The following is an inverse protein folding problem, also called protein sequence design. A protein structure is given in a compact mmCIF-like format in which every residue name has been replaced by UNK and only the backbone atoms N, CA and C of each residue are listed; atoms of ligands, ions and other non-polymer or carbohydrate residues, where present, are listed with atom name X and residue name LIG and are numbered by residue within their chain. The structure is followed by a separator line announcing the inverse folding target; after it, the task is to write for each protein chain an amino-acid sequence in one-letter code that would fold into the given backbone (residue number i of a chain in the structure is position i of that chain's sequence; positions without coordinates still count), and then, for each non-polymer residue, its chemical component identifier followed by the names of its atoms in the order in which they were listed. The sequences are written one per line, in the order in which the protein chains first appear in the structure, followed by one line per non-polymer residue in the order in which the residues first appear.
data_IF_433518169697
#
_entry.id   IF_433518169697
#
_cell.length_a   1.000
_cell.length_b   1.000
_cell.length_c   1.000
_cell.angle_alpha   90.00
_cell.angle_beta   90.00
_cell.angle_gamma   90.00
#
_symmetry.space_group_name_H-M   'P 1'
#
loop_
_entity.id
_entity.type
_entity.pdbx_description
1 polymer ?
#
# COMPACT_ATOMS: atom_id res chain seq x y z
N UNK A 1 -30.33 -1.46 -24.25
CA UNK A 1 -29.24 -1.74 -23.63
C UNK A 1 -29.29 -3.01 -23.39
N UNK A 2 -28.89 -4.06 -23.92
CA UNK A 2 -28.44 -5.76 -23.46
C UNK A 2 -28.51 -5.90 -22.21
N UNK A 3 -29.67 -6.42 -21.49
CA UNK A 3 -28.97 -7.15 -20.26
C UNK A 3 -28.15 -7.71 -19.89
N UNK A 4 -26.94 -7.36 -19.01
CA UNK A 4 -25.73 -8.71 -19.07
C UNK A 4 -26.94 -9.52 -18.10
N UNK A 5 -26.42 -11.22 -18.35
CA UNK A 5 -26.48 -12.29 -17.52
C UNK A 5 -25.79 -12.16 -16.07
N UNK A 6 -26.67 -12.71 -14.97
CA UNK A 6 -25.87 -12.27 -13.70
C UNK A 6 -24.39 -12.92 -13.78
N UNK A 7 -24.61 -14.27 -14.20
CA UNK A 7 -22.84 -14.60 -14.68
C UNK A 7 -22.06 -14.47 -15.25
N UNK A 8 -21.92 -13.37 -16.48
CA UNK A 8 -21.40 -12.50 -17.36
C UNK A 8 -21.12 -11.28 -16.42
N UNK A 9 -21.78 -10.58 -15.47
CA UNK A 9 -21.68 -9.94 -14.17
C UNK A 9 -20.65 -10.31 -13.20
N UNK A 10 -21.17 -11.97 -12.94
CA UNK A 10 -19.65 -11.83 -11.52
C UNK A 10 -18.03 -12.44 -12.49
N UNK A 11 -18.54 -12.47 -13.64
CA UNK A 11 -17.07 -12.97 -14.72
C UNK A 11 -16.17 -11.93 -14.43
N UNK A 12 -17.01 -10.96 -14.74
CA UNK A 12 -16.24 -8.88 -14.69
C UNK A 12 -15.99 -8.58 -13.67
N UNK A 13 -17.01 -9.12 -12.68
CA UNK A 13 -16.31 -8.56 -11.19
C UNK A 13 -15.32 -9.24 -10.59
N UNK A 14 -15.22 -10.38 -11.20
CA UNK A 14 -13.92 -11.56 -10.58
C UNK A 14 -12.63 -10.86 -11.39
N UNK A 15 -12.68 -10.62 -12.65
CA UNK A 15 -11.62 -10.42 -13.70
C UNK A 15 -11.08 -8.65 -12.95
N UNK A 16 -12.15 -7.93 -12.59
CA UNK A 16 -11.96 -6.80 -12.45
C UNK A 16 -11.21 -6.69 -10.65
N UNK A 17 -11.81 -7.72 -10.01
CA UNK A 17 -11.24 -7.15 -8.43
C UNK A 17 -9.80 -8.35 -8.66
N UNK A 18 -9.35 -9.29 -9.61
CA UNK A 18 -8.08 -9.88 -10.13
C UNK A 18 -7.19 -8.78 -10.28
N UNK A 19 -7.58 -7.73 -11.22
CA UNK A 19 -6.62 -6.37 -11.48
C UNK A 19 -5.77 -5.20 -10.36
N UNK A 20 -7.45 -5.48 -9.42
CA UNK A 20 -7.10 -4.24 -8.05
C UNK A 20 -6.49 -5.08 -7.17
N UNK A 21 -6.31 -6.56 -6.82
CA UNK A 21 -5.39 -6.80 -5.93
C UNK A 21 -4.10 -6.95 -6.38
N UNK A 22 -3.64 -6.86 -7.81
CA UNK A 22 -2.65 -6.74 -8.21
C UNK A 22 -2.32 -5.08 -8.07
N UNK A 23 -2.90 -4.18 -8.22
CA UNK A 23 -3.11 -2.83 -7.19
C UNK A 23 -2.56 -2.44 -6.21
N UNK A 24 -3.22 -3.66 -5.56
CA UNK A 24 -2.95 -3.46 -4.21
C UNK A 24 -1.79 -4.15 -3.18
N UNK A 25 -1.20 -5.51 -4.21
CA UNK A 25 0.33 -5.47 -3.86
C UNK A 25 1.38 -4.40 -4.59
N UNK A 26 0.98 -3.82 -5.69
CA UNK A 26 2.09 -2.84 -6.18
C UNK A 26 2.25 -1.80 -5.38
N UNK A 27 0.96 -0.89 -4.70
CA UNK A 27 0.76 0.13 -3.49
C UNK A 27 1.42 -0.49 -2.30
N UNK A 28 1.43 -1.73 -1.76
CA UNK A 28 2.47 -2.26 -0.87
C UNK A 28 3.49 -2.46 -1.23
N UNK A 29 4.07 -2.54 -2.21
CA UNK A 29 5.70 -2.90 -2.57
C UNK A 29 6.28 -1.32 -2.85
N UNK A 30 5.30 -0.61 -3.50
CA UNK A 30 5.56 1.03 -3.57
C UNK A 30 6.17 1.57 -1.43
N UNK A 31 5.29 1.12 -1.08
CA UNK A 31 5.24 1.41 0.59
C UNK A 31 5.87 0.82 1.04
N UNK A 32 7.15 -0.41 0.66
CA UNK A 32 7.86 -0.43 1.46
C UNK A 32 9.06 -0.33 0.54
N UNK A 33 9.71 0.43 -0.48
CA UNK A 33 10.41 0.80 -1.00
C UNK A 33 10.18 2.88 -0.51
N UNK A 34 9.31 3.10 -0.14
CA UNK A 34 9.31 4.23 0.20
C UNK A 34 9.60 3.84 1.79
N UNK A 35 9.38 3.41 2.49
CA UNK A 35 9.89 3.49 4.16
C UNK A 35 11.19 3.25 4.35
N UNK A 36 11.65 1.92 3.60
CA UNK A 36 12.82 1.41 3.70
C UNK A 36 13.90 2.95 3.09
N UNK A 37 13.16 3.28 2.31
CA UNK A 37 13.82 4.61 1.42
C UNK A 37 14.39 5.92 2.61
N UNK A 38 13.00 5.91 3.28
CA UNK A 38 12.95 7.30 4.15
C UNK A 38 13.72 6.92 5.14
N UNK A 39 14.11 6.01 5.78
CA UNK A 39 14.73 4.89 6.95
C UNK A 39 16.46 5.08 6.93
N UNK A 40 16.63 4.79 5.36
CA UNK A 40 17.85 5.35 5.08
C UNK A 40 18.18 6.68 5.01
N UNK A 41 17.73 7.25 4.63
CA UNK A 41 17.22 8.89 3.69
C UNK A 41 17.98 9.36 5.47
N UNK A 42 17.24 9.11 6.56
CA UNK A 42 17.59 9.60 7.85
C UNK A 42 18.37 9.15 8.57
N UNK A 43 18.78 7.94 8.34
CA UNK A 43 20.20 7.52 8.81
C UNK A 43 21.31 7.80 8.27
N UNK A 44 21.67 8.44 6.84
CA UNK A 44 22.68 8.75 6.00
C UNK A 44 22.73 10.43 6.43
N UNK A 45 21.81 11.43 7.15
CA UNK A 45 21.90 12.64 7.07
C UNK A 45 22.09 13.28 8.98
N UNK A 46 21.32 12.58 9.85
CA UNK A 46 21.43 12.87 11.52
C UNK A 46 22.57 12.10 11.94
N UNK A 47 23.64 12.57 12.67
CA UNK A 47 24.47 11.68 13.42
C UNK A 47 24.06 11.45 14.38
N UNK A 48 22.47 11.59 14.79
CA UNK A 48 22.26 10.90 16.17
C UNK A 48 20.61 10.88 16.00
N UNK A 49 19.71 10.49 15.53
CA UNK A 49 18.41 10.88 14.92
C UNK A 49 17.80 10.20 16.16
N UNK A 50 16.83 10.84 17.33
CA UNK A 50 16.04 10.06 18.06
C UNK A 50 14.39 9.44 17.54
N UNK A 51 14.44 8.65 18.00
CA UNK A 51 13.06 7.59 17.28
C UNK A 51 12.26 7.47 18.10
N UNK A 52 10.84 7.44 18.16
CA UNK A 52 9.65 7.08 18.69
C UNK A 52 9.72 5.78 17.35
N UNK A 53 10.16 4.51 17.80
CA UNK A 53 10.05 3.42 17.36
C UNK A 53 10.46 3.71 15.99
N UNK A 54 9.85 3.93 14.46
CA UNK A 54 10.55 4.10 13.32
C UNK A 54 9.68 5.30 13.00
N UNK A 55 9.90 6.16 13.53
CA UNK A 55 9.22 7.54 13.29
C UNK A 55 10.08 8.49 14.06
N UNK A 56 10.97 8.89 13.27
CA UNK A 56 12.11 10.16 13.59
C UNK A 56 11.52 11.14 14.16
N UNK A 57 11.78 11.12 15.88
CA UNK A 57 10.39 12.76 16.23
C UNK A 57 11.57 13.83 16.82
N UNK A 58 12.95 13.35 16.59
CA UNK A 58 14.38 14.76 16.89
C UNK A 58 15.31 14.99 15.39
N UNK A 59 15.54 16.06 15.07
CA UNK A 59 16.31 15.84 13.56
C UNK A 59 17.14 17.09 13.83
N UNK A 60 18.05 17.46 12.83
CA UNK A 60 18.75 18.43 12.58
C UNK A 60 17.60 19.12 11.60
N UNK A 61 17.21 20.53 12.06
CA UNK A 61 16.46 20.90 10.66
C UNK A 61 17.17 21.38 9.55
N UNK A 62 17.33 20.11 8.64
CA UNK A 62 17.85 20.05 7.25
C UNK A 62 16.56 19.43 6.28
N UNK A 63 17.26 19.99 4.57
CA UNK A 63 15.77 19.28 3.77
C UNK A 63 15.67 18.49 3.64
N UNK A 64 17.08 17.43 4.19
CA UNK A 64 16.91 15.83 3.77
C UNK A 64 16.03 15.07 5.17
N UNK A 65 15.72 15.89 5.79
CA UNK A 65 15.32 15.13 7.29
C UNK A 65 14.16 14.93 6.84
N UNK A 66 13.32 16.46 6.34
CA UNK A 66 11.73 16.39 6.13
C UNK A 66 11.44 15.54 4.71
N UNK A 67 12.73 14.96 3.90
CA UNK A 67 12.29 13.89 2.99
C UNK A 67 12.25 13.04 3.12
N UNK A 68 13.13 12.45 3.96
CA UNK A 68 13.06 11.14 4.84
C UNK A 68 11.58 10.78 5.58
N UNK A 69 11.22 12.06 7.03
CA UNK A 69 10.15 11.71 7.36
C UNK A 69 8.87 11.52 6.59
N UNK A 70 8.87 12.69 5.22
CA UNK A 70 7.96 12.31 4.42
C UNK A 70 7.68 10.85 3.98
N UNK A 71 8.98 10.47 3.42
CA UNK A 71 8.81 8.90 2.72
C UNK A 71 8.58 7.92 3.94
N UNK A 72 8.53 7.86 4.83
CA UNK A 72 8.53 7.41 6.14
C UNK A 72 7.17 7.20 6.79
N UNK A 73 6.62 8.29 6.65
CA UNK A 73 4.70 8.58 6.79
C UNK A 73 4.09 8.12 5.26
N UNK A 74 4.37 8.56 4.29
CA UNK A 74 4.09 7.96 2.90
C UNK A 74 4.21 6.54 2.79
N UNK A 75 5.29 6.09 3.17
CA UNK A 75 5.49 5.01 2.99
C UNK A 75 4.70 3.85 3.83
N UNK A 76 4.64 4.36 4.89
CA UNK A 76 3.64 3.58 6.32
C UNK A 76 2.51 3.37 5.71
N UNK A 77 1.56 5.04 5.33
CA UNK A 77 0.27 4.73 4.76
C UNK A 77 -0.02 3.61 2.88
N UNK A 78 0.93 3.55 2.66
CA UNK A 78 1.02 2.72 1.75
C UNK A 78 0.86 1.26 2.17
N UNK A 79 2.07 0.93 2.91
CA UNK A 79 1.64 -0.48 3.38
C UNK A 79 0.75 -0.75 4.03
N UNK A 80 -0.05 -0.08 4.75
CA UNK A 80 -1.50 -0.30 5.89
C UNK A 80 -2.75 -0.37 4.48
N UNK A 81 -2.63 0.53 3.49
CA UNK A 81 -3.42 0.88 3.05
C UNK A 81 -3.30 -0.48 1.39
N UNK A 82 -2.45 -0.76 1.41
CA UNK A 82 -2.31 -2.20 0.19
C UNK A 82 -1.93 -3.22 0.69
N UNK A 83 -2.22 -3.73 2.68
CA UNK A 83 -2.73 -4.88 2.95
C UNK A 83 -4.46 -5.26 3.31
N UNK A 84 -4.74 -3.36 3.48
CA UNK A 84 -6.00 -3.62 3.45
C UNK A 84 -6.84 -3.81 2.33
N UNK A 85 -6.64 -2.95 1.05
CA UNK A 85 -6.93 -3.30 -0.44
C UNK A 85 -6.67 -5.06 -0.45
N UNK A 86 -5.39 -5.38 -0.40
CA UNK A 86 -5.18 -6.96 -0.53
C UNK A 86 -6.25 -7.36 -0.28
N UNK A 87 -6.58 -7.67 0.99
CA UNK A 87 -7.31 -8.43 1.99
C UNK A 87 -8.78 -7.84 1.69
N UNK A 88 -9.22 -7.13 1.43
CA UNK A 88 -10.95 -7.20 0.96
C UNK A 88 -10.92 -7.15 -0.75
N UNK A 89 -10.17 -7.24 -1.45
CA UNK A 89 -10.00 -7.68 -2.79
C UNK A 89 -10.15 -8.97 -2.87
N UNK A 90 -9.12 -9.92 -2.42
CA UNK A 90 -9.15 -10.90 -2.27
C UNK A 90 -10.53 -11.91 -1.81
N UNK A 91 -10.72 -11.51 -0.91
CA UNK A 91 -12.45 -11.82 -0.70
C UNK A 91 -13.28 -11.22 -1.01
N UNK A 92 -13.49 -10.42 -1.64
CA UNK A 92 -14.27 -10.05 -2.37
C UNK A 92 -14.45 -11.22 -3.98
N UNK A 93 -12.83 -11.20 -4.61
CA UNK A 93 -12.47 -12.46 -5.40
C UNK A 93 -13.41 -13.68 -4.96
N UNK A 94 -13.07 -14.39 -4.05
CA UNK A 94 -13.39 -15.60 -2.92
C UNK A 94 -14.89 -15.67 -3.00
N UNK A 95 -15.45 -14.78 -2.82
CA UNK A 95 -16.92 -14.59 -2.98
C UNK A 95 -17.25 -15.19 -4.17
N UNK A 96 -17.04 -13.77 -5.42
CA UNK A 96 -17.47 -13.85 -6.72
C UNK A 96 -17.08 -15.19 -7.30
N UNK A 97 -16.24 -16.32 -7.22
CA UNK A 97 -15.94 -17.68 -7.41
C UNK A 97 -16.85 -18.35 -7.26
N UNK A 98 -17.35 -18.19 -6.00
CA UNK A 98 -18.32 -19.00 -4.84
C UNK A 98 -19.38 -19.31 -5.77
N UNK A 99 -20.53 -17.92 -6.18
CA UNK A 99 -21.68 -18.04 -6.71
C UNK A 99 -21.47 -18.58 -8.17
N UNK A 100 -20.48 -18.05 -8.76
CA UNK A 100 -20.08 -18.99 -9.96
C UNK A 100 -19.97 -20.78 -10.19
N UNK A 101 -19.88 -21.22 -9.31
CA UNK A 101 -19.86 -22.48 -8.84
C UNK A 101 -21.24 -23.38 -8.76
#
# INVERSE_FOLDING_TARGET
MKAMSFRDYLHEKAEESRHNETLAYLMFLAGAIFFVGGILETLSLAGNPEWFLFIPYHTEPIAGAVLGLTLIISGSALLVFGVAAGLSRSRARGWYMQELR
#
